data_IF_402329291678
#
_entry.id   IF_402329291678
#
_cell.length_a   1.000
_cell.length_b   1.000
_cell.length_c   1.000
_cell.angle_alpha   90.00
_cell.angle_beta   90.00
_cell.angle_gamma   90.00
#
_symmetry.space_group_name_H-M   'P 1'
#
loop_
_entity.id
_entity.type
_entity.pdbx_description
1 polymer ?
#
# COMPACT_ATOMS: atom_id res chain seq x y z
N UNK A 1 -9.19 22.00 61.65
CA UNK A 1 -9.14 20.12 60.87
C UNK A 1 -9.80 20.20 60.19
N UNK A 2 -9.30 20.19 58.39
CA UNK A 2 -8.15 19.25 58.28
C UNK A 2 -8.78 17.80 58.41
N UNK A 3 -9.00 16.76 57.22
CA UNK A 3 -8.37 16.80 56.26
C UNK A 3 -9.18 15.71 54.95
N UNK A 4 -9.18 16.91 53.98
CA UNK A 4 -8.33 16.28 52.28
C UNK A 4 -9.20 15.17 51.58
N UNK A 5 -9.60 15.55 50.45
CA UNK A 5 -9.80 14.73 49.53
C UNK A 5 -9.17 13.70 49.51
N UNK A 6 -9.48 12.26 49.82
CA UNK A 6 -8.64 11.04 49.43
C UNK A 6 -8.42 10.83 48.14
N UNK A 7 -7.14 10.59 47.98
CA UNK A 7 -6.33 11.14 46.82
C UNK A 7 -6.40 9.30 45.84
N UNK A 8 -6.94 9.71 44.67
CA UNK A 8 -7.28 8.43 43.60
C UNK A 8 -5.83 7.30 44.14
N UNK A 9 -6.44 6.44 45.19
CA UNK A 9 -5.09 5.47 45.23
C UNK A 9 -4.50 4.75 44.01
N UNK A 10 -3.64 5.16 43.39
CA UNK A 10 -3.15 4.58 42.21
C UNK A 10 -2.48 3.16 42.74
N UNK A 11 -3.53 2.22 42.46
CA UNK A 11 -3.19 0.51 42.98
C UNK A 11 -1.83 0.50 41.99
N UNK A 12 -1.03 0.83 42.17
CA UNK A 12 0.15 0.17 41.70
C UNK A 12 0.48 -1.48 42.11
N UNK A 13 -0.08 -2.49 41.57
CA UNK A 13 -0.09 -3.79 42.13
C UNK A 13 0.46 -4.55 41.22
N UNK A 14 2.07 -4.33 40.42
CA UNK A 14 2.51 -5.22 39.70
C UNK A 14 1.95 -5.65 38.22
N UNK A 15 3.43 -5.20 37.31
CA UNK A 15 3.20 -5.79 36.49
C UNK A 15 2.66 -5.76 35.00
N UNK A 16 1.40 -4.82 34.98
CA UNK A 16 0.64 -5.26 33.34
C UNK A 16 -0.13 -3.28 33.49
N UNK A 17 0.47 -3.08 32.59
CA UNK A 17 0.52 -1.44 32.18
C UNK A 17 -1.12 -1.73 31.20
N UNK A 18 -2.07 -2.22 32.00
CA UNK A 18 -3.35 -2.51 31.50
C UNK A 18 -3.90 -0.88 31.84
N UNK A 19 -3.82 0.50 30.63
CA UNK A 19 -4.66 1.48 30.37
C UNK A 19 -6.06 1.01 29.35
N UNK A 20 -7.05 0.79 30.37
CA UNK A 20 -8.24 1.09 29.73
C UNK A 20 -8.87 2.30 29.08
N UNK A 21 -8.82 1.84 27.41
CA UNK A 21 -9.26 3.13 27.30
C UNK A 21 -10.14 2.26 26.15
N UNK A 22 -11.89 2.78 26.58
CA UNK A 22 -13.12 2.63 25.71
C UNK A 22 -12.78 0.90 24.77
N UNK A 23 -13.60 -0.25 25.60
CA UNK A 23 -14.33 -1.18 25.24
C UNK A 23 -14.23 -1.81 23.43
N UNK A 24 -13.09 -1.39 23.25
CA UNK A 24 -13.36 -2.77 21.71
C UNK A 24 -11.74 -2.75 21.77
N UNK A 25 -11.14 -3.95 22.12
CA UNK A 25 -9.79 -4.14 21.50
C UNK A 25 -10.34 -4.84 19.74
N UNK A 26 -10.02 -3.73 19.51
CA UNK A 26 -9.26 -4.25 17.97
C UNK A 26 -8.42 -5.08 17.99
N UNK A 27 -8.61 -6.11 18.06
CA UNK A 27 -7.29 -6.77 17.97
C UNK A 27 -6.75 -6.80 16.51
N UNK A 28 -5.49 -5.25 16.47
CA UNK A 28 -4.74 -5.84 15.44
C UNK A 28 -4.23 -7.39 14.80
N UNK A 29 -4.80 -8.37 14.20
CA UNK A 29 -4.39 -9.56 13.64
C UNK A 29 -3.01 -9.28 13.03
N UNK A 30 -1.52 -9.89 13.09
CA UNK A 30 -0.56 -9.76 12.69
C UNK A 30 -0.57 -9.56 11.49
N UNK A 31 -1.77 -9.97 10.72
CA UNK A 31 -2.16 -10.55 9.52
C UNK A 31 -2.55 -9.09 9.03
N UNK A 32 -3.12 -7.97 9.76
CA UNK A 32 -3.78 -6.96 9.08
C UNK A 32 -2.58 -5.88 8.72
N UNK A 33 -1.32 -5.98 9.59
CA UNK A 33 -0.17 -5.10 9.19
C UNK A 33 0.61 -6.14 7.78
N UNK A 34 0.50 -7.03 7.64
CA UNK A 34 1.21 -7.88 6.55
C UNK A 34 0.18 -7.21 5.28
N UNK A 35 -0.98 -7.17 5.25
CA UNK A 35 -2.01 -6.68 4.30
C UNK A 35 -1.61 -5.00 3.83
N UNK A 36 -1.39 -3.94 4.84
CA UNK A 36 -1.04 -2.56 4.70
C UNK A 36 -0.02 -2.76 3.95
N UNK A 37 1.30 -3.36 4.22
CA UNK A 37 2.38 -3.67 3.32
C UNK A 37 1.99 -4.32 2.24
N UNK A 38 1.25 -4.88 1.61
CA UNK A 38 0.54 -5.42 0.59
C UNK A 38 0.38 -4.50 -0.24
N UNK A 39 -0.62 -3.80 0.16
CA UNK A 39 -1.05 -2.57 -0.49
C UNK A 39 0.05 -1.36 -0.94
N UNK A 40 0.95 -1.10 0.20
CA UNK A 40 2.07 -0.53 -0.24
C UNK A 40 2.46 -1.08 -1.25
N UNK A 41 3.19 -2.14 -1.41
CA UNK A 41 3.72 -2.57 -2.60
C UNK A 41 3.16 -2.14 -3.65
N UNK A 42 2.40 -2.65 -3.83
CA UNK A 42 1.29 -2.93 -4.62
C UNK A 42 1.05 -1.13 -5.88
N UNK A 43 0.90 -0.67 -4.62
CA UNK A 43 0.65 1.17 -5.04
C UNK A 43 2.04 1.70 -5.39
N UNK A 44 3.03 1.34 -4.89
CA UNK A 44 4.71 2.07 -5.65
C UNK A 44 4.87 1.17 -6.63
N UNK A 45 4.34 -0.51 -6.78
CA UNK A 45 4.87 -0.76 -8.58
C UNK A 45 3.72 -0.34 -9.43
N UNK A 46 2.74 -0.02 -9.05
CA UNK A 46 1.46 0.14 -10.14
C UNK A 46 1.34 1.89 -10.14
N UNK A 47 1.83 2.53 -9.26
CA UNK A 47 1.98 4.05 -9.45
C UNK A 47 2.23 4.53 -10.94
N UNK A 48 3.99 4.43 -10.56
CA UNK A 48 4.79 4.68 -12.11
C UNK A 48 3.84 4.23 -13.31
N UNK A 49 4.06 3.27 -13.38
CA UNK A 49 3.49 2.60 -15.20
C UNK A 49 1.54 3.67 -15.07
N UNK A 50 0.85 3.54 -14.34
CA UNK A 50 -0.53 4.13 -14.23
C UNK A 50 -0.45 5.46 -14.80
N UNK A 51 0.60 6.56 -14.07
CA UNK A 51 0.81 7.90 -13.92
C UNK A 51 1.55 8.01 -15.78
N UNK A 52 2.16 7.37 -16.31
CA UNK A 52 2.81 6.75 -17.25
C UNK A 52 1.27 6.84 -18.60
N UNK A 53 1.17 5.53 -18.39
CA UNK A 53 -0.37 5.51 -19.00
C UNK A 53 -1.73 6.27 -19.21
N UNK A 54 -1.46 7.59 -18.14
CA UNK A 54 -2.57 8.25 -17.80
C UNK A 54 -2.23 10.07 -18.96
N UNK A 55 -0.96 9.97 -18.99
CA UNK A 55 -0.63 11.50 -19.39
C UNK A 55 -0.38 10.52 -21.35
N UNK A 56 0.20 9.44 -21.56
CA UNK A 56 0.13 9.03 -22.74
C UNK A 56 -0.82 8.90 -23.58
N UNK A 57 -2.00 8.25 -22.97
CA UNK A 57 -3.34 8.02 -23.14
C UNK A 57 -4.24 9.35 -23.27
N UNK A 58 -3.96 10.27 -22.54
CA UNK A 58 -4.63 11.76 -22.41
C UNK A 58 -4.11 12.56 -23.82
N UNK A 59 -2.66 12.62 -24.25
CA UNK A 59 -2.16 13.01 -25.06
C UNK A 59 -2.80 12.49 -26.53
N UNK A 60 -2.76 10.95 -26.54
CA UNK A 60 -3.46 10.73 -27.41
C UNK A 60 -4.45 10.49 -27.62
N UNK A 61 -5.65 10.66 -26.51
CA UNK A 61 -7.26 11.19 -27.36
C UNK A 61 -7.39 12.37 -27.58
N UNK A 62 -6.90 13.58 -27.07
CA UNK A 62 -6.71 14.63 -27.29
C UNK A 62 -6.03 14.26 -29.44
N UNK A 63 -5.57 14.03 -29.52
CA UNK A 63 -5.07 14.10 -30.89
C UNK A 63 -5.93 13.53 -31.71
N UNK A 64 -6.52 12.27 -31.25
CA UNK A 64 -7.40 11.22 -31.87
C UNK A 64 -8.61 12.23 -32.24
N UNK A 65 -9.25 12.87 -31.06
CA UNK A 65 -10.26 14.32 -31.07
C UNK A 65 -10.22 15.13 -32.23
N UNK A 66 -9.15 15.81 -32.35
CA UNK A 66 -8.69 16.81 -33.06
C UNK A 66 -8.58 16.67 -34.31
N UNK A 67 -8.20 15.03 -34.92
CA UNK A 67 -8.03 14.46 -36.34
C UNK A 67 -9.25 13.69 -36.67
N UNK A 68 -10.49 13.76 -36.32
CA UNK A 68 -11.44 13.02 -36.38
C UNK A 68 -11.37 11.53 -37.14
N UNK A 69 -9.85 11.17 -36.44
CA UNK A 69 -9.77 9.13 -36.62
C UNK A 69 -9.98 8.48 -34.79
N UNK A 70 -11.17 8.20 -35.69
CA UNK A 70 -11.69 6.76 -34.32
C UNK A 70 -11.21 5.74 -34.65
N UNK A 71 -9.93 5.11 -34.88
CA UNK A 71 -9.77 4.19 -35.32
C UNK A 71 -9.33 3.34 -33.64
N UNK A 72 -9.63 2.44 -33.15
CA UNK A 72 -9.71 2.04 -32.03
C UNK A 72 -7.77 1.27 -32.06
N UNK A 73 -7.62 1.45 -32.88
CA UNK A 73 -5.84 0.69 -32.97
C UNK A 73 -4.74 2.01 -33.04
N UNK A 74 -5.26 3.25 -33.04
CA UNK A 74 -4.08 4.33 -33.20
C UNK A 74 -3.91 4.47 -31.78
N UNK A 75 -4.92 4.30 -30.84
CA UNK A 75 -4.70 4.70 -29.11
C UNK A 75 -4.36 3.22 -28.66
N UNK A 76 -4.29 1.91 -29.10
CA UNK A 76 -4.00 1.08 -28.81
C UNK A 76 -1.85 0.97 -28.49
N UNK A 77 -1.53 1.17 -29.65
CA UNK A 77 0.06 1.21 -29.84
C UNK A 77 0.89 1.82 -29.05
N UNK A 78 0.28 3.42 -29.22
CA UNK A 78 1.77 4.06 -28.30
C UNK A 78 1.59 3.91 -26.87
N UNK A 79 0.21 3.55 -26.20
CA UNK A 79 0.23 3.03 -25.07
C UNK A 79 0.84 2.24 -24.60
N UNK A 80 0.80 0.46 -25.77
CA UNK A 80 1.62 -0.22 -25.55
C UNK A 80 2.67 -0.18 -25.63
N UNK A 81 3.39 0.76 -26.30
CA UNK A 81 4.72 1.01 -25.88
C UNK A 81 5.45 1.47 -25.03
N UNK A 82 4.88 2.64 -24.13
CA UNK A 82 4.54 3.45 -23.52
C UNK A 82 4.60 2.13 -22.30
N UNK A 83 3.91 1.24 -21.91
CA UNK A 83 4.30 0.41 -21.10
C UNK A 83 5.18 -0.47 -21.28
N UNK A 84 5.95 -0.76 -22.41
CA UNK A 84 6.66 -1.43 -22.78
C UNK A 84 8.27 -1.22 -22.39
N UNK A 85 8.28 0.09 -22.81
CA UNK A 85 9.71 0.92 -22.33
C UNK A 85 9.53 1.47 -21.04
N UNK A 86 8.44 1.24 -20.38
CA UNK A 86 8.49 1.22 -18.93
C UNK A 86 8.91 -0.07 -18.04
N UNK A 87 8.43 -1.49 -18.88
CA UNK A 87 8.87 -2.58 -18.69
C UNK A 87 10.22 -2.59 -18.81
N UNK A 88 10.71 -2.23 -19.47
CA UNK A 88 12.25 -2.19 -20.16
C UNK A 88 13.13 -1.49 -18.99
N UNK A 89 12.75 -0.80 -18.76
CA UNK A 89 13.84 -0.18 -18.04
C UNK A 89 13.57 0.02 -16.76
N UNK A 90 12.24 -0.15 -16.16
CA UNK A 90 12.00 -0.45 -14.49
C UNK A 90 11.51 -1.82 -14.02
N UNK A 91 11.26 -2.66 -14.98
CA UNK A 91 10.65 -4.73 -14.84
C UNK A 91 12.26 -4.92 -13.85
N UNK A 92 13.02 -4.85 -13.93
CA UNK A 92 14.21 -5.61 -13.72
C UNK A 92 14.04 -4.83 -11.80
N UNK A 93 14.06 -3.59 -11.33
CA UNK A 93 13.86 -3.00 -10.07
C UNK A 93 12.45 -3.13 -9.37
N UNK A 94 11.43 -3.36 -9.84
CA UNK A 94 9.97 -3.95 -9.57
C UNK A 94 10.20 -5.56 -9.32
N UNK A 95 10.63 -5.96 -10.16
CA UNK A 95 10.96 -7.73 -10.20
C UNK A 95 11.58 -8.20 -8.62
N UNK A 96 12.62 -7.29 -8.34
CA UNK A 96 13.60 -7.03 -7.04
C UNK A 96 12.69 -6.85 -6.09
N UNK A 97 11.78 -5.80 -6.07
CA UNK A 97 10.97 -5.17 -4.83
C UNK A 97 9.90 -6.56 -4.99
N UNK A 98 9.39 -7.21 -5.93
CA UNK A 98 8.31 -8.13 -5.82
C UNK A 98 8.82 -9.37 -4.89
N UNK A 99 10.05 -9.67 -5.91
CA UNK A 99 11.06 -10.92 -4.77
C UNK A 99 11.28 -10.42 -3.07
N UNK A 100 11.95 -9.60 -2.98
CA UNK A 100 11.98 -8.92 -1.37
C UNK A 100 10.91 -9.15 -0.82
N UNK A 101 9.67 -8.60 -1.35
CA UNK A 101 8.44 -8.90 -0.58
C UNK A 101 7.80 -9.86 -0.42
N UNK A 102 8.10 -10.92 -1.62
CA UNK A 102 7.42 -12.32 -1.51
C UNK A 102 8.19 -12.80 -0.54
N UNK A 103 9.59 -12.71 -0.37
CA UNK A 103 10.66 -13.56 0.95
C UNK A 103 10.34 -13.18 2.06
N UNK A 104 9.66 -11.58 2.30
CA UNK A 104 9.51 -11.10 3.91
C UNK A 104 8.27 -11.39 4.00
N UNK A 105 7.22 -11.64 2.97
CA UNK A 105 6.48 -12.65 3.50
C UNK A 105 6.27 -13.98 3.87
N UNK A 106 6.99 -14.73 3.53
CA UNK A 106 7.15 -15.92 3.40
C UNK A 106 8.24 -16.62 5.01
N UNK A 107 9.12 -15.64 5.55
CA UNK A 107 9.86 -15.62 6.80
C UNK A 107 8.36 -14.66 7.53
N UNK A 108 8.10 -14.14 7.74
CA UNK A 108 6.66 -13.76 8.63
C UNK A 108 5.22 -14.33 9.03
N UNK A 109 5.28 -15.45 8.16
CA UNK A 109 4.15 -17.02 7.82
C UNK A 109 3.91 -17.11 9.42
N UNK A 110 5.39 -18.38 9.64
CA UNK A 110 5.43 -18.66 10.92
C UNK A 110 5.28 -18.12 11.92
N UNK A 111 5.29 -16.80 12.43
CA UNK A 111 5.20 -16.08 13.29
C UNK A 111 3.89 -15.47 13.68
N UNK A 112 2.69 -15.56 12.09
CA UNK A 112 1.56 -15.47 12.79
C UNK A 112 0.33 -16.69 12.74
N UNK A 113 0.99 -17.47 12.90
CA UNK A 113 -0.17 -18.56 13.16
C UNK A 113 0.67 -19.17 14.33
N UNK A 114 1.40 -18.70 15.10
CA UNK A 114 1.65 -19.35 16.81
C UNK A 114 0.98 -18.17 17.77
#
# INVERSE_FOLDING_TARGET
>A
MSLAPQQPQAATSGGDETIIVGGEMETYSPFSVSMGQALWVIMVVAGPPLIIMLVVGLIISMIQAATSINEQTVSFVPKLLAFILFLALYGATVGDLLIGYTRDLLTHIPDDIR
#
